data_IF_464853093628
#
_entry.id   IF_464853093628
#
_cell.length_a   1.000
_cell.length_b   1.000
_cell.length_c   1.000
_cell.angle_alpha   90.00
_cell.angle_beta   90.00
_cell.angle_gamma   90.00
#
_symmetry.space_group_name_H-M   'P 1'
#
loop_
_entity.id
_entity.type
_entity.pdbx_description
1 polymer ?
#
# COMPACT_ATOMS: atom_id res chain seq x y z
N UNK A 1 11.91 -22.70 6.75
CA UNK A 1 12.88 -22.51 5.82
C UNK A 1 11.74 -21.59 4.39
N UNK A 2 12.16 -20.47 4.44
CA UNK A 2 11.18 -19.56 3.68
C UNK A 2 9.83 -19.03 3.50
N UNK A 3 9.15 -18.90 4.34
CA UNK A 3 8.15 -18.29 3.88
C UNK A 3 8.61 -16.34 3.97
N UNK A 4 8.52 -16.34 2.72
CA UNK A 4 8.76 -14.98 2.42
C UNK A 4 7.09 -14.40 2.53
N UNK A 5 6.79 -13.65 4.24
CA UNK A 5 5.64 -12.97 4.81
C UNK A 5 5.93 -11.89 3.38
N UNK A 6 4.47 -11.99 2.62
CA UNK A 6 4.17 -10.79 2.01
C UNK A 6 4.33 -9.41 3.56
N UNK A 7 4.98 -8.38 2.96
CA UNK A 7 4.62 -7.43 3.59
C UNK A 7 3.09 -6.51 4.01
N UNK A 8 3.32 -6.43 4.93
CA UNK A 8 1.48 -5.90 5.85
C UNK A 8 1.76 -4.27 5.93
N UNK A 9 2.99 -3.82 6.46
CA UNK A 9 3.35 -1.75 6.31
C UNK A 9 3.91 -1.93 5.39
N UNK A 10 4.03 -0.46 5.32
CA UNK A 10 4.68 0.56 3.92
C UNK A 10 5.90 0.78 4.39
N UNK A 11 6.35 0.38 5.45
CA UNK A 11 8.01 0.39 6.49
C UNK A 11 8.40 -0.72 5.60
N UNK A 12 7.53 -2.53 5.92
CA UNK A 12 8.40 -3.41 5.35
C UNK A 12 7.91 -3.53 4.11
N UNK A 13 8.22 -2.67 3.05
CA UNK A 13 8.05 -2.77 1.79
C UNK A 13 9.49 -2.13 1.03
N UNK A 14 10.11 -2.97 0.91
CA UNK A 14 11.72 -2.89 0.16
C UNK A 14 11.37 -2.06 -1.01
N UNK A 15 12.48 -1.11 -1.00
CA UNK A 15 12.33 -0.52 -1.98
C UNK A 15 11.07 0.94 -2.76
N UNK A 16 11.71 1.25 -3.61
CA UNK A 16 10.31 2.27 -3.97
C UNK A 16 10.03 3.56 -3.05
N UNK A 17 11.26 4.00 -2.86
CA UNK A 17 11.17 5.31 -1.33
C UNK A 17 10.21 6.55 -1.80
N UNK A 18 10.73 6.48 -2.99
CA UNK A 18 9.38 7.95 -3.29
C UNK A 18 8.34 7.84 -3.49
N UNK A 19 7.62 6.29 -4.12
CA UNK A 19 6.14 6.15 -3.56
C UNK A 19 6.08 5.52 -2.36
N UNK A 20 6.56 5.15 -2.01
CA UNK A 20 6.45 5.12 0.21
C UNK A 20 6.68 6.56 0.80
N UNK A 21 7.22 7.32 0.36
CA UNK A 21 6.91 8.73 0.77
C UNK A 21 5.32 9.26 0.57
N UNK A 22 5.23 9.38 -0.66
CA UNK A 22 3.88 9.81 -1.15
C UNK A 22 2.61 8.96 -0.74
N UNK A 23 2.62 7.72 -0.39
CA UNK A 23 1.46 7.02 -0.27
C UNK A 23 1.53 7.25 1.17
N UNK A 24 2.48 7.26 2.16
CA UNK A 24 3.05 7.67 3.39
C UNK A 24 1.81 9.08 3.64
N UNK A 25 2.43 9.67 3.41
CA UNK A 25 1.68 11.20 3.34
C UNK A 25 0.24 11.28 3.04
N UNK A 26 -0.17 10.56 1.48
CA UNK A 26 -1.98 10.18 1.49
C UNK A 26 -2.47 9.64 2.42
N UNK A 27 -2.22 8.64 2.99
CA UNK A 27 -2.72 7.83 3.63
C UNK A 27 -2.75 8.50 5.54
N UNK A 28 -1.28 9.00 5.93
CA UNK A 28 -1.66 10.26 6.74
C UNK A 28 -2.76 10.88 6.86
N UNK A 29 -2.60 11.81 5.58
CA UNK A 29 -3.57 13.13 5.28
C UNK A 29 -5.19 12.27 5.49
N UNK A 30 -4.88 10.95 4.99
CA UNK A 30 -6.98 10.67 5.10
C UNK A 30 -7.14 10.02 6.71
N UNK A 31 -6.36 9.74 6.89
CA UNK A 31 -6.95 9.01 8.46
C UNK A 31 -6.65 10.42 9.64
N UNK A 32 -6.53 11.30 9.00
CA UNK A 32 -5.78 12.45 9.70
C UNK A 32 -7.71 13.36 9.71
N UNK A 33 -8.11 13.05 8.52
CA UNK A 33 -9.47 13.91 7.92
C UNK A 33 -10.65 12.48 8.61
N UNK A 34 -10.33 11.45 8.77
CA UNK A 34 -10.98 10.32 8.88
C UNK A 34 -12.15 10.12 7.44
N UNK A 35 -11.24 10.29 6.26
CA UNK A 35 -12.22 10.25 5.17
C UNK A 35 -11.50 9.09 4.17
N UNK A 36 -12.39 8.58 3.07
CA UNK A 36 -11.79 7.15 2.27
C UNK A 36 -9.92 8.29 1.66
N UNK A 37 -9.41 6.94 1.31
CA UNK A 37 -8.05 7.45 0.62
C UNK A 37 -8.37 7.29 -0.70
N UNK A 38 -8.09 9.07 -1.38
CA UNK A 38 -8.13 9.00 -2.82
C UNK A 38 -7.95 7.84 -4.00
N UNK A 39 -8.80 7.64 -5.12
CA UNK A 39 -8.38 6.85 -5.73
C UNK A 39 -7.15 6.82 -6.21
N UNK A 40 -6.14 5.33 -6.58
CA UNK A 40 -5.08 5.15 -6.60
C UNK A 40 -4.72 4.48 -7.96
N UNK A 41 -3.98 4.93 -8.94
CA UNK A 41 -3.63 4.11 -9.95
C UNK A 41 -2.25 3.31 -9.96
N UNK A 42 -2.06 2.34 -10.16
CA UNK A 42 -0.27 1.99 -9.69
C UNK A 42 -0.31 1.23 -11.27
N UNK A 43 0.59 1.67 -12.01
CA UNK A 43 1.30 1.99 -13.32
C UNK A 43 2.65 1.13 -13.78
N UNK A 44 3.19 0.17 -14.33
CA UNK A 44 4.28 -0.65 -14.37
C UNK A 44 4.27 -1.98 -15.13
N UNK A 45 5.81 -2.48 -15.04
CA UNK A 45 6.01 -3.38 -15.49
C UNK A 45 5.23 -4.86 -14.11
N UNK A 46 4.90 -5.95 -15.19
CA UNK A 46 4.65 -7.10 -14.00
C UNK A 46 5.83 -7.17 -12.71
N UNK A 47 5.60 -7.75 -11.94
CA UNK A 47 6.24 -8.54 -10.75
C UNK A 47 6.50 -7.00 -9.57
N UNK A 48 6.55 -5.83 -9.80
CA UNK A 48 7.04 -4.93 -9.08
C UNK A 48 5.60 -4.56 -7.83
N UNK A 49 4.60 -5.60 -7.41
CA UNK A 49 4.16 -6.09 -6.17
C UNK A 49 3.22 -4.72 -6.26
N UNK A 50 2.33 -4.24 -7.05
CA UNK A 50 1.09 -3.76 -6.79
C UNK A 50 0.17 -4.20 -6.28
N UNK A 51 -0.22 -5.39 -6.60
CA UNK A 51 -1.40 -6.21 -6.03
C UNK A 51 -1.03 -6.12 -4.29
N UNK A 52 0.80 -6.50 -4.10
CA UNK A 52 1.13 -6.14 -2.61
C UNK A 52 1.12 -4.62 -1.96
N UNK A 53 1.40 -3.73 -2.85
CA UNK A 53 0.69 -2.38 -2.41
C UNK A 53 -1.08 -2.37 -2.14
N UNK A 54 -1.57 -2.67 -2.77
CA UNK A 54 -3.26 -2.42 -2.65
C UNK A 54 -3.29 -3.37 -1.07
N UNK A 55 -2.62 -4.51 -0.78
CA UNK A 55 -2.89 -5.15 0.54
C UNK A 55 -2.38 -4.20 1.46
N UNK A 56 -1.38 -3.97 1.03
CA UNK A 56 -0.25 -2.93 2.52
C UNK A 56 -1.65 -1.75 2.86
N UNK A 57 -2.19 -0.92 1.61
CA UNK A 57 -2.70 0.10 1.79
C UNK A 57 -4.18 -0.04 2.15
N UNK A 58 -4.74 -1.37 2.21
CA UNK A 58 -5.98 -1.83 3.18
C UNK A 58 -5.86 -2.05 4.50
N UNK A 59 -4.54 -2.58 4.70
CA UNK A 59 -3.98 -3.08 6.06
C UNK A 59 -3.76 -1.67 6.57
N UNK A 60 -3.24 -0.08 6.20
CA UNK A 60 -2.81 0.76 7.05
C UNK A 60 -3.95 1.78 6.90
N UNK A 61 -5.25 1.33 6.15
CA UNK A 61 -6.41 2.12 6.15
C UNK A 61 -7.59 1.05 7.28
N UNK A 62 -7.16 0.15 7.65
CA UNK A 62 -7.71 -0.75 8.46
C UNK A 62 -8.99 -1.08 7.62
N UNK A 63 -9.01 -1.36 6.16
CA UNK A 63 -10.26 -1.72 5.50
C UNK A 63 -9.64 -3.51 5.01
N UNK A 64 -10.70 -4.01 4.18
CA UNK A 64 -10.33 -5.26 3.51
C UNK A 64 -10.45 -4.86 2.12
N UNK A 65 -9.40 -5.36 1.16
CA UNK A 65 -9.45 -5.34 -0.03
C UNK A 65 -10.28 -6.42 -0.69
N UNK A 66 -11.05 -5.65 -1.72
CA UNK A 66 -12.03 -6.63 -2.55
C UNK A 66 -11.53 -6.62 -4.30
N UNK A 67 -10.92 -8.08 -4.47
CA UNK A 67 -10.07 -8.26 -5.55
C UNK A 67 -11.43 -9.17 -6.52
N UNK A 68 -12.02 -8.54 -7.99
CA UNK A 68 -12.81 -8.71 -8.54
C UNK A 68 -12.16 -8.98 -9.99
#
# INVERSE_FOLDING_TARGET
>A
MDVTLRPRRLDEFIGQEKLKDNLGIAIDAAKQRDEPLDHLLFYGPPGLGKTTLAHIIAAEMGVSVRVT
#
